data_IF_230516896655
#
_entry.id   IF_230516896655
#
_cell.length_a   1.000
_cell.length_b   1.000
_cell.length_c   1.000
_cell.angle_alpha   90.00
_cell.angle_beta   90.00
_cell.angle_gamma   90.00
#
_symmetry.space_group_name_H-M   'P 1'
#
loop_
_entity.id
_entity.type
_entity.pdbx_description
1 polymer ?
#
# COMPACT_ATOMS: atom_id res chain seq x y z
N UNK A 1 19.79 -28.76 -16.54
CA UNK A 1 18.99 -29.09 -15.61
C UNK A 1 17.37 -29.26 -15.47
N UNK A 2 17.12 -30.21 -14.89
CA UNK A 2 15.70 -31.00 -15.42
C UNK A 2 14.61 -29.62 -15.32
N UNK A 3 14.13 -29.87 -16.43
CA UNK A 3 13.19 -28.66 -16.56
C UNK A 3 11.56 -29.73 -16.32
N UNK A 4 11.42 -29.96 -15.07
CA UNK A 4 10.01 -30.29 -13.96
C UNK A 4 9.49 -29.29 -14.00
N UNK A 5 8.17 -28.86 -15.31
CA UNK A 5 6.90 -28.45 -15.67
C UNK A 5 6.11 -29.55 -16.12
N UNK A 6 5.92 -30.62 -15.52
CA UNK A 6 4.54 -31.74 -15.89
C UNK A 6 3.48 -31.19 -15.55
N UNK A 7 2.73 -31.41 -15.68
CA UNK A 7 1.16 -31.18 -15.66
C UNK A 7 0.45 -32.35 -14.63
N UNK A 8 0.25 -32.10 -13.08
CA UNK A 8 -0.19 -33.28 -12.50
C UNK A 8 -1.18 -34.27 -13.20
N UNK A 9 -0.47 -35.58 -13.71
CA UNK A 9 -1.00 -36.65 -14.11
C UNK A 9 -2.45 -36.94 -13.62
N UNK A 10 -1.98 -36.88 -12.17
CA UNK A 10 -3.33 -37.23 -10.97
C UNK A 10 -4.53 -36.75 -11.49
N UNK A 11 -4.36 -35.06 -11.66
CA UNK A 11 -5.24 -34.22 -11.95
C UNK A 11 -6.49 -34.14 -13.04
N UNK A 12 -6.25 -35.58 -14.19
CA UNK A 12 -6.29 -36.07 -15.65
C UNK A 12 -7.72 -36.57 -15.22
N UNK A 13 -7.55 -37.68 -14.21
CA UNK A 13 -8.60 -38.15 -13.15
C UNK A 13 -9.63 -37.57 -12.25
N UNK A 14 -9.30 -36.60 -12.12
CA UNK A 14 -10.19 -35.67 -11.39
C UNK A 14 -11.30 -35.02 -12.07
N UNK A 15 -12.33 -34.87 -10.97
CA UNK A 15 -13.28 -33.75 -11.33
C UNK A 15 -13.47 -32.81 -12.24
N UNK A 16 -14.32 -31.99 -12.94
CA UNK A 16 -14.00 -31.21 -13.84
C UNK A 16 -13.72 -29.93 -12.79
N UNK A 17 -14.33 -29.44 -11.61
CA UNK A 17 -14.17 -28.79 -10.58
C UNK A 17 -12.94 -28.73 -10.34
N UNK A 18 -12.19 -30.08 -9.84
CA UNK A 18 -10.97 -29.83 -9.24
C UNK A 18 -9.71 -29.50 -10.33
N UNK A 19 -9.94 -29.66 -11.70
CA UNK A 19 -9.45 -29.38 -12.90
C UNK A 19 -9.29 -27.98 -12.93
N UNK A 20 -10.48 -27.27 -12.89
CA UNK A 20 -10.78 -25.65 -12.61
C UNK A 20 -9.97 -24.99 -11.11
N UNK A 21 -10.22 -25.51 -10.40
CA UNK A 21 -9.57 -25.35 -9.34
C UNK A 21 -7.81 -24.92 -9.21
N UNK A 22 -7.42 -26.31 -9.84
CA UNK A 22 -5.73 -26.14 -10.27
C UNK A 22 -5.39 -25.30 -10.96
N UNK A 23 -6.36 -24.54 -12.23
CA UNK A 23 -5.99 -24.14 -12.73
C UNK A 23 -5.96 -22.33 -12.62
N UNK A 24 -7.26 -21.73 -11.72
CA UNK A 24 -7.63 -20.94 -11.29
C UNK A 24 -6.12 -20.39 -9.90
N UNK A 25 -5.55 -21.10 -9.00
CA UNK A 25 -5.05 -21.21 -8.36
C UNK A 25 -3.37 -21.82 -9.20
N UNK A 26 -3.10 -22.07 -10.36
CA UNK A 26 -1.89 -21.60 -10.94
C UNK A 26 -1.30 -20.28 -11.65
N UNK A 27 -0.21 -19.97 -10.79
CA UNK A 27 0.23 -18.91 -11.16
C UNK A 27 1.35 -19.80 -11.86
N UNK A 28 1.62 -19.51 -13.69
CA UNK A 28 2.99 -19.46 -13.89
C UNK A 28 3.78 -18.26 -13.90
N UNK A 29 5.47 -18.95 -13.40
CA UNK A 29 6.88 -18.18 -13.03
C UNK A 29 7.09 -17.55 -14.18
N UNK A 30 6.34 -16.85 -14.63
CA UNK A 30 6.51 -15.82 -15.96
C UNK A 30 8.31 -15.16 -16.04
N UNK A 31 9.27 -15.67 -16.70
CA UNK A 31 10.76 -14.92 -16.43
C UNK A 31 10.56 -13.26 -16.56
N UNK A 32 9.79 -12.37 -17.49
CA UNK A 32 9.70 -11.26 -17.04
C UNK A 32 8.82 -10.57 -15.66
N UNK A 33 7.92 -11.24 -15.25
CA UNK A 33 7.61 -11.14 -13.71
C UNK A 33 8.78 -11.43 -12.97
N UNK A 34 9.62 -12.29 -12.45
CA UNK A 34 10.67 -12.11 -11.94
C UNK A 34 11.95 -11.49 -12.30
N UNK A 35 12.14 -11.15 -13.85
CA UNK A 35 12.78 -9.93 -13.53
C UNK A 35 12.32 -8.34 -12.87
N UNK A 36 11.41 -7.97 -13.36
CA UNK A 36 10.08 -6.87 -12.52
C UNK A 36 10.51 -7.12 -11.15
N UNK A 37 10.60 -8.01 -10.68
CA UNK A 37 10.31 -8.40 -8.96
C UNK A 37 11.64 -8.02 -9.01
N UNK A 38 13.03 -8.16 -8.84
CA UNK A 38 14.09 -8.34 -8.57
C UNK A 38 14.80 -6.79 -9.08
N UNK A 39 14.12 -6.45 -10.02
CA UNK A 39 14.08 -4.82 -10.57
C UNK A 39 13.61 -3.89 -9.04
N UNK A 40 12.75 -3.96 -8.75
CA UNK A 40 11.63 -3.34 -7.86
C UNK A 40 12.46 -3.38 -6.62
N UNK A 41 12.64 -5.19 -6.21
CA UNK A 41 13.27 -5.23 -4.83
C UNK A 41 14.48 -4.36 -4.63
N UNK A 42 15.77 -4.15 -5.93
CA UNK A 42 16.63 -3.89 -5.61
C UNK A 42 16.10 -1.89 -5.70
N UNK A 43 15.06 -1.16 -6.38
CA UNK A 43 14.78 0.16 -6.27
C UNK A 43 14.27 0.32 -4.91
N UNK A 44 13.88 -0.42 -4.45
CA UNK A 44 12.90 -0.28 -2.80
C UNK A 44 14.34 -0.37 -1.96
N UNK A 45 15.26 -1.81 -1.71
CA UNK A 45 15.94 -1.54 -0.86
C UNK A 45 17.48 -0.70 -0.82
N UNK A 46 17.32 0.09 -1.76
CA UNK A 46 18.56 1.07 -2.11
C UNK A 46 17.92 2.39 -2.07
N UNK A 47 16.78 3.01 -1.17
CA UNK A 47 16.61 4.01 -1.10
C UNK A 47 17.26 4.88 0.14
N UNK A 48 17.76 5.41 0.14
CA UNK A 48 18.51 6.17 0.82
C UNK A 48 17.15 7.85 0.99
N UNK A 49 16.57 8.23 0.55
CA UNK A 49 15.19 9.04 0.89
C UNK A 49 13.89 8.06 0.23
N UNK A 50 13.04 9.33 0.34
CA UNK A 50 11.65 8.87 -0.08
C UNK A 50 11.40 9.05 -1.89
N UNK A 51 11.29 7.65 -2.53
CA UNK A 51 11.21 7.66 -3.85
C UNK A 51 9.78 6.96 -4.12
N UNK A 52 9.42 7.72 -5.26
CA UNK A 52 7.73 7.59 -5.41
C UNK A 52 8.02 6.66 -6.98
N UNK A 53 7.62 5.22 -7.10
CA UNK A 53 7.57 4.27 -8.31
C UNK A 53 6.11 3.70 -8.84
N UNK A 54 6.39 4.42 -10.21
CA UNK A 54 5.26 4.06 -10.93
C UNK A 54 5.31 2.89 -11.68
N UNK A 55 3.90 1.86 -11.08
CA UNK A 55 3.87 0.68 -11.90
C UNK A 55 3.05 0.72 -12.85
N UNK A 56 2.85 0.59 -14.19
CA UNK A 56 1.45 1.06 -15.53
C UNK A 56 2.05 -0.05 -16.34
N UNK A 57 0.33 -0.47 -17.18
CA UNK A 57 0.68 -1.36 -18.22
C UNK A 57 -1.22 -1.50 -18.44
N UNK A 58 -0.87 -2.87 -19.21
CA UNK A 58 -2.24 -2.94 -20.07
C UNK A 58 -2.95 -4.02 -18.55
N UNK A 59 -4.37 -4.48 -18.37
CA UNK A 59 -4.82 -4.99 -17.56
C UNK A 59 -4.48 -6.87 -17.67
N UNK A 60 -4.15 -7.49 -16.82
CA UNK A 60 -3.45 -8.57 -17.20
C UNK A 60 -1.92 -9.04 -17.24
N UNK A 61 -1.27 -7.93 -17.36
CA UNK A 61 0.31 -8.43 -17.42
C UNK A 61 0.91 -8.38 -15.74
N UNK A 62 -0.06 -8.95 -15.07
CA UNK A 62 0.76 -9.10 -13.51
C UNK A 62 1.44 -8.25 -12.70
N UNK A 63 0.51 -6.79 -12.87
CA UNK A 63 1.20 -5.87 -11.93
C UNK A 63 0.37 -5.98 -10.83
N UNK A 64 -0.94 -6.65 -10.55
CA UNK A 64 -1.55 -6.83 -8.86
C UNK A 64 -0.56 -7.86 -8.26
N UNK A 65 0.03 -9.19 -9.58
CA UNK A 65 0.83 -10.34 -8.78
C UNK A 65 2.20 -9.50 -8.66
N UNK A 66 2.74 -8.43 -9.28
CA UNK A 66 4.37 -7.98 -8.59
C UNK A 66 3.90 -7.38 -7.31
N UNK A 67 2.64 -6.63 -7.21
CA UNK A 67 2.53 -6.11 -5.87
C UNK A 67 2.23 -7.24 -4.86
N UNK A 68 1.71 -7.99 -5.05
CA UNK A 68 1.37 -8.92 -3.87
C UNK A 68 2.56 -9.71 -3.48
N UNK A 69 3.87 -10.15 -4.45
CA UNK A 69 5.17 -10.41 -4.13
C UNK A 69 5.97 -9.33 -3.79
N UNK A 70 5.93 -8.04 -3.72
CA UNK A 70 6.52 -6.97 -3.10
C UNK A 70 6.46 -7.13 -1.76
N UNK A 71 4.76 -7.00 -1.44
CA UNK A 71 4.41 -6.77 -0.24
C UNK A 71 4.82 -7.87 0.44
N UNK A 72 4.95 -9.30 -0.08
CA UNK A 72 5.63 -10.30 1.00
C UNK A 72 6.92 -10.63 1.15
N UNK A 73 7.27 -9.79 0.24
CA UNK A 73 9.14 -10.03 0.60
C UNK A 73 9.17 -8.89 1.27
N UNK A 74 8.51 -7.55 1.33
CA UNK A 74 9.03 -6.81 2.24
C UNK A 74 8.32 -7.08 3.82
N UNK A 75 7.24 -7.57 4.00
CA UNK A 75 7.00 -8.00 5.14
C UNK A 75 7.78 -9.56 5.89
N UNK A 76 8.37 -10.36 4.91
CA UNK A 76 9.54 -11.26 5.60
C UNK A 76 10.93 -10.78 5.89
N UNK A 77 10.80 -9.70 4.93
CA UNK A 77 12.04 -9.43 5.01
C UNK A 77 12.29 -8.67 6.78
N UNK A 78 11.58 -7.51 6.85
CA UNK A 78 11.49 -7.43 7.80
C UNK A 78 11.13 -7.50 9.25
N UNK A 79 10.59 -9.29 9.45
CA UNK A 79 10.20 -9.88 10.59
C UNK A 79 11.61 -9.85 11.70
N UNK A 80 12.81 -9.84 11.36
CA UNK A 80 14.00 -9.66 12.12
C UNK A 80 13.73 -8.24 12.81
N UNK A 81 13.34 -7.29 12.68
CA UNK A 81 13.14 -6.37 12.83
C UNK A 81 11.52 -6.07 13.83
N UNK A 82 10.65 -6.47 13.26
CA UNK A 82 9.19 -6.91 14.41
C UNK A 82 9.53 -7.48 15.40
N UNK A 83 10.61 -8.36 15.28
CA UNK A 83 10.82 -9.52 16.41
C UNK A 83 11.58 -8.38 17.61
N UNK A 84 12.41 -7.41 17.01
CA UNK A 84 12.84 -6.42 18.17
C UNK A 84 12.15 -5.04 18.74
N UNK A 85 11.35 -4.37 17.52
CA UNK A 85 10.63 -3.06 17.28
C UNK A 85 8.92 -3.49 17.07
N UNK A 86 8.29 -4.10 17.71
CA UNK A 86 7.01 -4.56 17.48
C UNK A 86 6.04 -3.47 17.17
N UNK A 87 6.06 -2.16 17.16
CA UNK A 87 5.74 -0.70 16.62
C UNK A 87 5.81 -0.36 15.18
N UNK A 88 7.18 -1.20 14.34
CA UNK A 88 7.57 -0.84 13.13
C UNK A 88 6.52 -1.39 12.28
N UNK A 89 5.83 -0.26 10.90
CA UNK A 89 4.94 -0.59 10.02
C UNK A 89 5.98 -1.15 8.76
N UNK A 90 6.13 -2.34 8.34
CA UNK A 90 7.06 -3.02 6.97
C UNK A 90 6.50 -2.11 6.08
N UNK A 91 4.93 -2.54 5.70
CA UNK A 91 4.21 -2.00 4.64
C UNK A 91 2.63 -1.51 4.94
N UNK A 92 2.78 -0.46 3.63
CA UNK A 92 1.10 -0.27 3.93
C UNK A 92 0.56 0.23 2.64
N UNK A 93 -0.79 -0.53 2.43
CA UNK A 93 -1.62 -0.17 0.73
C UNK A 93 -2.51 0.68 0.78
N UNK A 94 -2.80 0.69 0.19
CA UNK A 94 -4.42 1.75 -0.24
C UNK A 94 -4.47 1.76 -1.88
N UNK A 95 -5.75 0.88 -1.90
CA UNK A 95 -6.91 1.17 -3.37
C UNK A 95 -7.32 2.61 -2.94
N UNK A 96 -6.83 2.95 -4.39
CA UNK A 96 -7.79 4.19 -4.70
C UNK A 96 -9.41 3.86 -5.45
N UNK A 97 -10.31 3.93 -4.78
CA UNK A 97 -11.98 4.08 -4.83
C UNK A 97 -12.37 4.79 -5.68
N UNK A 98 -12.77 4.41 -6.84
CA UNK A 98 -13.61 5.61 -7.31
C UNK A 98 -14.75 5.16 -7.37
N UNK A 99 -15.57 6.54 -6.68
CA UNK A 99 -17.11 7.07 -6.11
C UNK A 99 -18.34 6.15 -7.36
N UNK A 100 -19.01 6.09 -7.00
CA UNK A 100 -20.15 5.52 -7.89
C UNK A 100 -20.54 7.27 -9.06
N UNK A 101 -20.19 8.76 -8.39
CA UNK A 101 -20.50 9.53 -9.33
C UNK A 101 -19.32 9.89 -9.77
N UNK A 102 -17.99 8.92 -10.02
CA UNK A 102 -16.90 9.28 -10.96
C UNK A 102 -15.84 10.30 -10.28
N UNK A 103 -16.07 10.85 -9.58
CA UNK A 103 -15.18 11.89 -8.60
C UNK A 103 -14.39 11.54 -7.85
N UNK A 104 -13.01 11.23 -7.94
CA UNK A 104 -12.29 11.32 -6.60
C UNK A 104 -12.14 11.92 -5.26
N UNK A 105 -12.14 11.39 -4.55
CA UNK A 105 -12.46 12.15 -3.37
C UNK A 105 -11.13 11.94 -2.35
N UNK A 106 -10.27 12.96 -2.41
CA UNK A 106 -8.85 13.11 -1.96
C UNK A 106 -9.20 13.20 -0.55
N UNK A 107 -9.89 13.51 0.51
CA UNK A 107 -9.83 13.21 1.86
C UNK A 107 -10.04 12.05 2.03
N UNK A 108 -11.39 11.43 1.55
CA UNK A 108 -11.42 10.06 1.81
C UNK A 108 -10.31 9.09 1.58
N UNK A 109 -9.33 9.60 0.52
CA UNK A 109 -8.03 8.85 0.24
C UNK A 109 -6.79 8.60 1.23
N UNK A 110 -7.07 10.27 1.76
CA UNK A 110 -6.16 10.50 2.61
C UNK A 110 -6.29 9.66 3.87
N UNK A 111 -7.77 9.59 4.22
CA UNK A 111 -8.02 9.00 5.92
C UNK A 111 -7.49 7.80 5.50
N UNK A 112 -8.21 7.07 4.13
CA UNK A 112 -7.49 5.60 4.27
C UNK A 112 -5.99 5.75 3.79
N UNK A 113 -5.18 6.31 3.74
CA UNK A 113 -3.29 6.18 3.83
C UNK A 113 -3.55 6.63 5.47
N UNK A 114 -3.86 6.84 6.46
CA UNK A 114 -3.73 6.96 7.49
C UNK A 114 -3.84 5.99 8.24
N UNK A 115 -4.85 4.96 8.16
CA UNK A 115 -5.60 3.79 8.17
C UNK A 115 -4.86 2.65 8.04
N UNK A 116 -4.49 2.79 6.91
CA UNK A 116 -3.17 1.83 6.78
C UNK A 116 -1.77 2.09 6.96
N UNK A 117 -1.33 2.82 7.45
CA UNK A 117 -0.22 3.46 8.66
C UNK A 117 -0.27 2.83 9.96
N UNK A 118 -1.84 2.41 10.61
CA UNK A 118 -1.78 2.50 11.80
C UNK A 118 -1.53 3.54 12.35
N UNK A 119 -1.92 4.79 11.90
CA UNK A 119 -1.37 6.25 12.88
C UNK A 119 -2.28 6.27 14.55
N UNK A 120 -1.38 6.23 14.89
CA UNK A 120 -2.11 5.70 16.51
C UNK A 120 -2.87 6.99 17.17
N UNK A 121 -3.23 8.23 16.02
CA UNK A 121 -3.78 8.90 17.19
C UNK A 121 -4.82 9.76 15.75
N UNK A 122 -5.28 8.94 14.76
CA UNK A 122 -6.19 9.45 13.62
C UNK A 122 -7.43 9.39 14.72
N UNK A 123 -7.45 9.33 15.62
CA UNK A 123 -9.00 9.78 15.95
C UNK A 123 -9.10 11.27 17.35
N UNK A 124 -7.41 11.42 17.57
CA UNK A 124 -7.08 12.45 18.29
C UNK A 124 -6.24 13.42 17.87
N UNK A 125 -6.95 13.61 16.25
CA UNK A 125 -6.01 14.39 15.34
C UNK A 125 -6.84 16.24 15.94
N UNK A 126 -6.09 16.75 16.44
CA UNK A 126 -6.77 18.06 16.82
C UNK A 126 -7.23 18.85 15.31
N UNK A 127 -8.47 19.43 15.28
CA UNK A 127 -9.03 19.87 13.68
C UNK A 127 -8.32 21.30 14.19
N UNK A 128 -7.38 21.88 13.46
CA UNK A 128 -6.51 23.14 13.51
C UNK A 128 -7.74 24.52 12.80
N UNK A 129 -9.03 24.14 12.55
CA UNK A 129 -9.59 24.99 11.88
C UNK A 129 -9.34 25.40 10.78
N UNK A 130 -8.57 24.23 9.92
CA UNK A 130 -8.37 24.77 8.73
C UNK A 130 -10.09 24.77 7.69
N UNK A 131 -9.53 25.70 7.09
CA UNK A 131 -11.05 26.51 6.01
C UNK A 131 -11.63 25.20 5.94
N UNK A 132 -12.84 25.21 6.34
CA UNK A 132 -13.80 24.72 5.34
C UNK A 132 -13.77 23.57 5.66
N UNK A 133 -13.23 22.45 6.59
CA UNK A 133 -13.98 21.57 7.51
C UNK A 133 -13.43 21.34 9.11
N UNK A 134 -14.44 21.91 9.82
CA UNK A 134 -14.18 21.73 11.59
C UNK A 134 -15.30 21.36 12.03
N UNK A 135 -14.90 20.35 13.62
CA UNK A 135 -15.78 20.39 14.39
C UNK A 135 -16.26 21.75 14.80
N UNK A 136 -17.78 22.08 15.18
CA UNK A 136 -18.24 23.03 15.91
C UNK A 136 -18.09 22.97 17.77
N UNK A 137 -18.25 24.08 18.16
CA UNK A 137 -18.36 24.12 19.67
C UNK A 137 -19.42 22.79 19.98
N UNK A 138 -20.17 22.27 19.60
CA UNK A 138 -21.08 21.22 19.98
C UNK A 138 -21.15 19.73 19.19
N UNK A 139 -19.57 19.91 18.56
CA UNK A 139 -19.16 18.20 18.08
C UNK A 139 -19.47 17.97 16.42
N UNK A 140 -19.95 18.99 15.76
CA UNK A 140 -20.82 18.44 14.58
C UNK A 140 -19.73 18.95 13.82
N UNK A 141 -19.72 18.40 12.73
CA UNK A 141 -18.98 18.75 11.45
C UNK A 141 -19.69 19.33 10.58
N UNK A 142 -18.98 20.54 10.46
CA UNK A 142 -19.05 22.14 9.59
C UNK A 142 -18.20 22.00 8.22
N UNK A 143 -18.78 22.10 7.21
CA UNK A 143 -18.17 21.75 5.85
C UNK A 143 -18.37 22.96 5.17
N UNK A 144 -17.30 23.62 4.85
CA UNK A 144 -17.37 25.13 4.17
C UNK A 144 -17.00 24.51 2.44
N UNK A 145 -18.11 25.64 1.68
CA UNK A 145 -18.49 25.42 0.20
C UNK A 145 -17.09 25.79 -0.44
N UNK A 146 -15.80 25.93 0.21
CA UNK A 146 -14.76 26.60 -0.68
C UNK A 146 -13.46 26.63 -0.12
N UNK A 147 -12.94 24.99 0.36
CA UNK A 147 -11.48 24.66 0.60
C UNK A 147 -10.95 24.69 -1.24
N UNK A 148 -9.58 25.18 -0.82
CA UNK A 148 -8.47 25.51 -1.60
C UNK A 148 -7.62 24.16 -1.25
N UNK A 149 -7.16 24.05 -2.83
CA UNK A 149 -6.08 23.00 -2.54
C UNK A 149 -5.12 23.09 -1.79
N UNK A 150 -4.48 24.06 -1.48
CA UNK A 150 -2.87 24.46 -1.26
C UNK A 150 -3.08 24.67 0.78
N UNK A 151 -3.93 23.81 1.22
CA UNK A 151 -4.49 23.46 2.56
C UNK A 151 -3.90 22.15 2.85
N UNK A 152 -4.07 21.49 2.02
CA UNK A 152 -3.97 19.92 2.34
C UNK A 152 -1.79 19.64 2.25
N UNK A 153 -1.61 20.72 1.64
CA UNK A 153 0.28 20.40 1.18
C UNK A 153 0.79 20.50 2.95
N UNK A 154 0.13 21.47 4.02
CA UNK A 154 1.11 21.32 5.02
C UNK A 154 0.71 20.71 6.03
N UNK A 155 -0.23 19.31 5.58
CA UNK A 155 -0.15 18.73 6.64
C UNK A 155 0.82 17.60 6.07
N UNK A 156 1.06 17.13 4.90
CA UNK A 156 2.36 16.40 4.30
C UNK A 156 3.75 17.00 4.79
N UNK A 157 4.10 17.99 4.83
CA UNK A 157 4.99 18.99 4.86
C UNK A 157 5.97 18.68 6.89
N UNK A 158 4.50 18.49 7.70
CA UNK A 158 4.90 18.45 9.05
C UNK A 158 5.40 16.74 9.06
N UNK A 159 4.84 15.74 8.47
CA UNK A 159 5.48 14.54 8.66
C UNK A 159 6.52 13.73 8.29
N UNK A 160 7.48 15.09 7.63
CA UNK A 160 8.09 14.24 6.83
C UNK A 160 9.46 15.16 8.38
N UNK A 161 8.89 16.23 8.74
CA UNK A 161 10.05 16.65 10.24
C UNK A 161 9.66 15.88 11.20
N UNK A 162 8.50 15.32 11.72
CA UNK A 162 7.88 14.77 13.07
C UNK A 162 8.94 13.57 12.72
N UNK A 163 9.18 12.65 11.33
CA UNK A 163 10.10 11.62 11.42
C UNK A 163 11.42 11.31 11.83
N UNK A 164 11.84 12.86 11.45
CA UNK A 164 13.08 12.73 11.39
C UNK A 164 13.70 13.33 12.71
N UNK A 165 12.57 13.79 13.36
CA UNK A 165 12.68 14.15 15.10
C UNK A 165 12.64 13.36 15.66
N UNK A 166 12.01 11.99 15.50
CA UNK A 166 11.59 10.83 16.12
C UNK A 166 13.31 10.05 16.15
N UNK A 167 13.87 10.04 15.42
CA UNK A 167 15.21 9.91 14.72
C UNK A 167 16.21 10.32 15.35
N UNK A 168 16.23 11.63 15.53
CA UNK A 168 17.48 12.52 16.44
C UNK A 168 17.41 12.13 17.48
N UNK A 169 16.36 11.67 18.00
CA UNK A 169 16.11 12.02 19.82
C UNK A 169 16.63 10.47 20.62
N UNK A 170 16.85 9.32 19.66
CA UNK A 170 17.28 8.20 19.96
C UNK A 170 18.72 7.93 19.70
N UNK A 171 19.98 8.80 20.17
CA UNK A 171 21.20 8.48 19.98
C UNK A 171 21.91 9.03 21.30
#
# INVERSE_FOLDING_TARGET
MSNQKHFPTALLTQSTTEKLLYFDNYTMAHPRLEEAFNFLKLAVSNSSESRIIFIYGPTGVGKTTLRLLIEKWLIESSLPQLEVHSGCLPFASVEAVVQKSGIFNSKDHIKRCLFALNEPLIDHKIDYGTRGIYRNNSGQIVIESKVIETDLGFTCVKFSSLLAMINTFSN
#
